data_IF_669073848310
#
_entry.id   IF_669073848310
#
_cell.length_a   1.000
_cell.length_b   1.000
_cell.length_c   1.000
_cell.angle_alpha   90.00
_cell.angle_beta   90.00
_cell.angle_gamma   90.00
#
_symmetry.space_group_name_H-M   'P 1'
#
loop_
_entity.id
_entity.type
_entity.pdbx_description
1 polymer ?
#
# COMPACT_ATOMS: atom_id res chain seq x y z
N UNK A 1 13.08 -36.13 -31.24
CA UNK A 1 11.34 -35.98 -30.44
C UNK A 1 10.93 -36.80 -31.30
N UNK A 2 10.08 -38.08 -30.68
CA UNK A 2 9.34 -38.88 -31.56
C UNK A 2 8.04 -38.67 -31.55
N UNK A 3 7.49 -38.79 -32.83
CA UNK A 3 6.60 -38.31 -33.55
C UNK A 3 5.18 -38.02 -32.35
N UNK A 4 5.31 -39.16 -31.36
CA UNK A 4 4.03 -38.99 -30.47
C UNK A 4 3.94 -37.54 -29.32
N UNK A 5 5.62 -37.07 -29.30
CA UNK A 5 5.60 -36.14 -28.45
C UNK A 5 5.39 -34.54 -29.21
N UNK A 6 5.39 -34.72 -30.64
CA UNK A 6 5.22 -33.76 -31.11
C UNK A 6 3.24 -33.91 -31.48
N UNK A 7 2.96 -34.96 -31.47
CA UNK A 7 1.33 -34.85 -31.52
C UNK A 7 0.99 -34.72 -30.07
N UNK A 8 1.53 -35.11 -29.23
CA UNK A 8 1.21 -34.66 -27.83
C UNK A 8 1.07 -32.91 -27.07
N UNK A 9 2.05 -32.23 -28.19
CA UNK A 9 2.14 -30.78 -28.03
C UNK A 9 1.17 -29.74 -28.55
N UNK A 10 0.82 -30.75 -29.95
CA UNK A 10 -0.02 -29.99 -30.76
C UNK A 10 -1.55 -30.47 -30.28
N UNK A 11 -2.14 -31.46 -29.59
CA UNK A 11 -3.19 -31.88 -28.86
C UNK A 11 -3.20 -30.48 -27.46
N UNK A 12 -2.26 -30.52 -26.87
CA UNK A 12 -2.45 -29.30 -25.60
C UNK A 12 -2.59 -28.31 -26.20
N UNK A 13 -1.79 -27.88 -27.33
CA UNK A 13 -2.12 -26.48 -27.70
C UNK A 13 -3.39 -26.17 -28.14
N UNK A 14 -3.82 -27.27 -29.06
CA UNK A 14 -5.48 -27.35 -29.76
C UNK A 14 -6.47 -26.86 -28.51
N UNK A 15 -6.21 -27.85 -27.54
CA UNK A 15 -6.81 -27.45 -26.18
C UNK A 15 -7.08 -26.55 -25.62
N UNK A 16 -5.63 -25.56 -25.60
CA UNK A 16 -6.08 -24.51 -24.96
C UNK A 16 -6.30 -23.62 -25.76
N UNK A 17 -6.04 -23.32 -26.96
CA UNK A 17 -6.76 -22.40 -27.83
C UNK A 17 -8.50 -22.54 -28.11
N UNK A 18 -9.35 -23.93 -27.85
CA UNK A 18 -10.49 -24.47 -27.69
C UNK A 18 -11.15 -23.26 -26.70
N UNK A 19 -10.29 -23.62 -25.32
CA UNK A 19 -10.56 -23.66 -24.30
C UNK A 19 -10.57 -21.89 -24.01
N UNK A 20 -9.95 -21.35 -24.94
CA UNK A 20 -9.56 -19.94 -24.95
C UNK A 20 -10.78 -19.19 -25.61
N UNK A 21 -11.06 -19.94 -26.85
CA UNK A 21 -11.88 -19.32 -27.20
C UNK A 21 -13.55 -19.53 -26.83
N UNK A 22 -13.59 -20.81 -26.64
CA UNK A 22 -15.07 -21.16 -25.33
C UNK A 22 -14.77 -19.89 -24.63
N UNK A 23 -14.19 -19.51 -23.59
CA UNK A 23 -13.82 -17.97 -23.02
C UNK A 23 -14.28 -17.49 -23.31
N UNK A 24 -13.78 -16.65 -24.88
CA UNK A 24 -14.08 -15.52 -25.31
C UNK A 24 -15.24 -15.64 -25.58
N UNK A 25 -15.92 -16.48 -26.60
CA UNK A 25 -17.34 -16.43 -26.49
C UNK A 25 -18.26 -16.04 -25.11
N UNK A 26 -17.94 -16.70 -24.56
CA UNK A 26 -18.95 -16.37 -23.29
C UNK A 26 -18.54 -15.16 -22.64
N UNK A 27 -17.51 -14.68 -22.70
CA UNK A 27 -17.10 -13.25 -22.71
C UNK A 27 -17.76 -11.96 -22.95
N UNK A 28 -17.65 -12.41 -24.51
CA UNK A 28 -18.17 -11.22 -26.01
C UNK A 28 -19.97 -11.35 -25.45
N UNK A 29 -20.58 -12.65 -24.54
CA UNK A 29 -21.36 -12.48 -24.56
C UNK A 29 -22.45 -11.81 -23.35
N UNK A 30 -21.34 -11.96 -22.13
CA UNK A 30 -21.45 -10.92 -21.18
C UNK A 30 -20.97 -9.92 -21.01
N UNK A 31 -20.35 -9.47 -21.76
CA UNK A 31 -20.21 -8.28 -21.89
C UNK A 31 -20.98 -6.83 -21.86
N UNK A 32 -21.71 -7.01 -22.52
CA UNK A 32 -22.92 -5.48 -22.58
C UNK A 32 -23.54 -5.49 -21.51
N UNK A 33 -23.92 -6.74 -20.54
CA UNK A 33 -24.29 -7.07 -19.63
C UNK A 33 -23.42 -6.17 -18.34
N UNK A 34 -21.78 -7.26 -18.24
CA UNK A 34 -21.27 -6.32 -17.32
C UNK A 34 -20.44 -5.11 -17.28
N UNK A 35 -20.42 -4.37 -18.69
CA UNK A 35 -20.30 -2.89 -18.62
C UNK A 35 -21.67 -1.87 -18.39
N UNK A 36 -22.58 -2.78 -18.54
CA UNK A 36 -23.69 -1.76 -17.84
C UNK A 36 -23.96 -2.11 -16.36
N UNK A 37 -23.44 -2.92 -15.64
CA UNK A 37 -23.29 -2.63 -14.04
C UNK A 37 -22.01 -2.62 -13.95
N UNK A 38 -20.86 -1.98 -14.64
CA UNK A 38 -19.88 -1.25 -14.31
C UNK A 38 -20.30 -0.26 -14.39
N UNK A 39 -20.83 1.06 -15.35
CA UNK A 39 -21.70 1.71 -15.28
C UNK A 39 -22.34 2.59 -13.97
N UNK A 40 -23.30 1.40 -13.95
CA UNK A 40 -24.20 1.44 -12.69
C UNK A 40 -23.48 1.85 -11.22
N UNK A 41 -22.33 0.89 -11.03
CA UNK A 41 -21.78 0.93 -9.39
C UNK A 41 -20.77 2.25 -10.28
N UNK A 42 -20.49 2.24 -10.98
CA UNK A 42 -19.34 3.81 -11.07
C UNK A 42 -20.23 4.72 -10.93
N UNK A 43 -21.22 5.05 -11.72
CA UNK A 43 -22.13 6.14 -11.43
C UNK A 43 -22.45 6.18 -9.19
N UNK A 44 -22.85 5.14 -8.83
CA UNK A 44 -23.33 5.24 -7.42
C UNK A 44 -22.41 5.63 -6.59
N UNK A 45 -20.59 5.33 -6.83
CA UNK A 45 -19.47 5.26 -6.13
C UNK A 45 -19.40 6.64 -6.40
N UNK A 46 -19.50 7.41 -7.79
CA UNK A 46 -19.43 9.09 -7.78
C UNK A 46 -20.37 9.89 -7.21
N UNK A 47 -21.56 9.66 -6.76
CA UNK A 47 -22.70 9.83 -6.12
C UNK A 47 -22.16 10.26 -4.80
N UNK A 48 -21.77 8.65 -4.32
CA UNK A 48 -21.32 7.94 -2.88
C UNK A 48 -19.55 9.56 -2.62
N UNK A 49 -18.76 9.31 -3.38
CA UNK A 49 -18.05 10.24 -3.12
C UNK A 49 -17.95 11.49 -2.89
N UNK A 50 -18.71 12.32 -3.32
CA UNK A 50 -19.50 13.00 -4.18
C UNK A 50 -20.10 13.70 -2.60
N UNK A 51 -20.83 12.85 -1.87
CA UNK A 51 -21.47 13.12 -0.89
C UNK A 51 -20.47 13.21 0.26
N UNK A 52 -19.62 11.86 0.42
CA UNK A 52 -18.25 12.15 1.60
C UNK A 52 -17.18 13.03 1.12
N UNK A 53 -16.72 13.39 -0.12
CA UNK A 53 -16.37 14.95 -0.10
C UNK A 53 -16.75 15.95 0.26
N UNK A 54 -17.97 16.09 0.07
CA UNK A 54 -18.39 17.72 0.92
C UNK A 54 -18.32 17.10 2.47
N UNK A 55 -18.56 16.44 3.03
CA UNK A 55 -18.71 15.82 4.58
C UNK A 55 -17.67 16.22 4.70
N UNK A 56 -16.47 15.53 4.45
CA UNK A 56 -14.56 15.74 4.43
C UNK A 56 -14.44 17.03 4.21
N UNK A 57 -14.59 17.64 3.23
CA UNK A 57 -14.26 19.14 3.18
C UNK A 57 -14.86 19.95 4.36
N UNK A 58 -16.23 20.07 4.54
CA UNK A 58 -16.64 20.77 5.90
C UNK A 58 -15.87 20.59 6.95
N UNK A 59 -15.33 18.99 7.69
CA UNK A 59 -14.60 18.71 8.72
C UNK A 59 -13.04 18.95 8.09
N UNK A 60 -12.25 19.32 7.16
CA UNK A 60 -11.37 19.99 7.26
C UNK A 60 -11.24 21.33 7.23
N UNK A 61 -12.40 22.32 6.76
CA UNK A 61 -12.56 23.44 7.19
C UNK A 61 -12.44 23.62 8.93
N UNK A 62 -13.58 22.75 9.46
CA UNK A 62 -13.29 23.05 10.85
C UNK A 62 -12.24 22.49 11.86
N UNK A 63 -11.44 22.22 11.20
CA UNK A 63 -10.08 21.44 11.92
C UNK A 63 -9.04 22.42 11.77
N UNK A 64 -8.90 23.27 10.88
CA UNK A 64 -8.35 24.65 10.50
C UNK A 64 -7.59 24.30 9.01
N UNK A 65 -8.09 23.31 7.86
CA UNK A 65 -7.70 23.14 6.76
C UNK A 65 -7.24 22.18 6.89
N UNK A 66 -7.09 21.40 5.05
CA UNK A 66 -6.98 20.09 4.30
C UNK A 66 -5.21 20.43 5.40
N UNK A 67 -4.16 21.10 5.46
CA UNK A 67 -3.24 21.04 5.22
C UNK A 67 -2.59 20.77 6.80
N UNK A 68 -3.08 21.34 7.36
CA UNK A 68 -3.22 20.77 8.71
C UNK A 68 -3.67 19.63 9.29
N UNK A 69 -4.49 19.01 8.58
CA UNK A 69 -4.84 17.73 8.85
C UNK A 69 -3.83 16.49 8.06
N UNK A 70 -3.11 17.01 7.05
CA UNK A 70 -2.02 16.62 6.44
C UNK A 70 -0.85 16.44 7.25
N UNK A 71 -0.68 17.80 7.74
CA UNK A 71 0.63 17.67 9.23
C UNK A 71 0.10 17.03 10.49
N UNK A 72 -0.77 16.81 10.62
CA UNK A 72 -1.00 15.90 11.92
C UNK A 72 -1.08 14.48 11.82
N UNK A 73 -1.57 14.41 10.50
CA UNK A 73 -1.11 13.02 9.67
C UNK A 73 0.01 12.30 9.76
N UNK A 74 1.04 13.50 9.29
CA UNK A 74 2.48 12.99 8.94
C UNK A 74 3.12 12.83 10.63
N UNK A 75 3.08 13.91 11.22
CA UNK A 75 3.57 13.56 12.44
C UNK A 75 2.73 12.67 13.06
N UNK A 76 1.61 11.96 12.97
CA UNK A 76 1.02 10.79 13.35
C UNK A 76 1.74 9.63 12.74
N UNK A 77 2.00 9.62 11.81
CA UNK A 77 2.65 7.99 11.05
C UNK A 77 4.43 8.37 11.24
N UNK A 78 5.21 9.27 11.26
CA UNK A 78 6.31 9.22 11.88
C UNK A 78 6.10 8.76 13.04
N UNK A 79 5.38 9.52 14.56
CA UNK A 79 5.17 9.19 15.84
C UNK A 79 5.14 7.55 15.93
N UNK A 80 4.58 7.10 15.13
CA UNK A 80 4.02 5.58 14.96
C UNK A 80 5.31 4.48 14.87
N UNK A 81 6.01 5.31 13.10
CA UNK A 81 6.95 4.51 13.17
C UNK A 81 8.11 4.49 13.39
N UNK A 82 8.24 5.48 14.76
CA UNK A 82 9.38 6.02 15.46
C UNK A 82 8.97 5.02 16.77
N UNK A 83 8.18 4.47 17.14
CA UNK A 83 7.29 3.88 17.92
C UNK A 83 7.69 2.61 17.73
N UNK A 84 7.23 2.15 16.66
CA UNK A 84 7.57 0.58 15.82
C UNK A 84 9.38 0.01 16.36
N UNK A 85 9.85 0.91 15.34
CA UNK A 85 11.10 1.26 15.58
C UNK A 85 11.84 1.05 17.15
N UNK A 86 11.45 1.67 17.97
CA UNK A 86 12.40 1.89 19.54
C UNK A 86 11.75 0.28 19.97
N UNK A 87 10.21 -0.33 19.64
CA UNK A 87 9.85 -1.70 19.88
C UNK A 87 10.71 -3.02 19.19
N UNK A 88 11.35 -2.62 18.14
CA UNK A 88 11.82 -3.59 17.54
C UNK A 88 13.07 -3.49 18.39
N UNK A 89 13.82 -2.59 18.29
CA UNK A 89 15.23 -2.14 19.17
C UNK A 89 15.16 -3.00 20.37
N UNK A 90 13.93 -2.76 21.14
CA UNK A 90 14.20 -3.14 22.49
C UNK A 90 14.24 -4.71 22.47
N UNK A 91 12.87 -5.22 21.72
CA UNK A 91 13.18 -6.72 21.38
C UNK A 91 14.19 -7.37 21.08
N UNK A 92 15.13 -6.64 20.13
CA UNK A 92 16.28 -7.36 19.26
C UNK A 92 17.38 -7.17 20.35
N UNK A 93 17.75 -6.08 21.78
CA UNK A 93 18.31 -6.27 22.80
C UNK A 93 17.88 -7.51 23.78
N UNK A 94 16.97 -7.35 24.34
CA UNK A 94 16.27 -8.64 24.81
C UNK A 94 16.98 -9.86 23.96
N UNK A 95 16.65 -9.88 23.04
CA UNK A 95 17.09 -11.24 21.94
C UNK A 95 18.69 -11.44 22.48
N UNK A 96 19.30 -10.30 22.07
CA UNK A 96 20.94 -10.64 22.19
C UNK A 96 21.45 -10.65 23.78
N UNK A 97 20.82 -10.09 24.97
CA UNK A 97 20.88 -10.39 26.68
C UNK A 97 20.80 -11.78 26.95
N UNK A 98 19.63 -12.37 26.14
CA UNK A 98 19.38 -14.13 26.24
C UNK A 98 20.96 -14.66 25.97
N UNK A 99 20.78 -14.10 24.42
CA UNK A 99 22.31 -15.12 23.46
C UNK A 99 24.35 -14.57 24.69
N UNK A 100 23.62 -13.81 25.30
CA UNK A 100 24.97 -13.13 26.16
C UNK A 100 25.57 -14.04 26.78
N UNK A 101 25.30 -15.50 27.13
CA UNK A 101 26.11 -16.87 27.54
C UNK A 101 27.13 -17.42 26.20
N UNK A 102 26.66 -17.33 25.46
CA UNK A 102 27.32 -17.30 24.26
C UNK A 102 27.78 -16.11 23.27
N UNK A 103 27.88 -14.94 23.38
CA UNK A 103 28.60 -14.04 22.43
C UNK A 103 29.40 -13.29 23.43
N UNK A 104 30.25 -12.90 23.05
CA UNK A 104 30.76 -11.38 23.80
C UNK A 104 30.48 -10.03 23.68
N UNK A 105 30.60 -9.19 24.73
CA UNK A 105 30.15 -7.98 24.30
C UNK A 105 30.26 -7.56 23.01
N UNK A 106 31.42 -7.89 22.95
CA UNK A 106 31.92 -6.53 21.28
C UNK A 106 31.24 -6.89 20.23
N UNK A 107 30.91 -8.11 20.04
CA UNK A 107 29.94 -8.70 19.11
C UNK A 107 28.43 -7.99 19.02
N UNK A 108 28.08 -8.07 20.33
CA UNK A 108 26.20 -7.38 20.80
C UNK A 108 26.77 -5.91 20.70
N UNK A 109 27.59 -5.54 20.88
CA UNK A 109 27.61 -3.79 20.79
C UNK A 109 27.58 -3.91 19.16
N UNK A 110 28.48 -4.89 18.25
CA UNK A 110 28.67 -4.35 16.90
C UNK A 110 27.20 -4.91 16.18
N UNK A 111 25.99 -5.95 16.75
CA UNK A 111 24.90 -6.05 15.92
C UNK A 111 23.80 -4.85 16.50
N UNK A 112 24.00 -4.40 17.63
CA UNK A 112 23.58 -3.33 17.80
C UNK A 112 23.72 -1.59 16.78
N UNK A 113 24.80 -1.88 16.92
CA UNK A 113 25.46 -0.40 15.98
C UNK A 113 25.25 -0.97 14.64
N UNK A 114 25.20 -1.78 14.18
CA UNK A 114 24.72 -2.27 12.57
C UNK A 114 22.66 -2.05 12.57
N UNK A 115 22.57 -2.34 13.32
CA UNK A 115 21.18 -2.11 13.51
C UNK A 115 20.89 -0.61 13.55
N UNK A 116 21.28 0.63 14.65
CA UNK A 116 21.15 1.67 14.47
C UNK A 116 21.88 2.35 13.25
N UNK A 117 22.97 1.75 12.58
CA UNK A 117 23.11 2.71 11.27
C UNK A 117 22.11 1.76 10.38
N UNK A 118 21.59 1.19 10.11
CA UNK A 118 20.47 0.36 9.16
C UNK A 118 19.39 1.32 9.05
N UNK A 119 18.72 1.72 10.50
CA UNK A 119 17.59 2.47 10.61
C UNK A 119 18.24 4.07 11.02
N UNK A 120 19.28 4.45 10.99
CA UNK A 120 19.65 5.65 11.33
C UNK A 120 19.27 6.44 12.21
N UNK A 121 19.59 5.59 13.44
CA UNK A 121 19.42 6.11 14.92
C UNK A 121 21.20 6.28 15.50
N UNK A 122 21.37 6.65 15.94
CA UNK A 122 22.58 7.47 17.16
C UNK A 122 22.29 5.88 18.07
N UNK A 123 23.77 6.58 18.69
CA UNK A 123 23.71 5.60 19.61
C UNK A 123 22.76 5.53 21.06
N UNK A 124 22.22 6.41 20.90
CA UNK A 124 21.32 6.65 22.30
C UNK A 124 19.71 6.02 21.52
N UNK A 125 19.71 5.64 20.44
CA UNK A 125 18.15 5.07 19.57
C UNK A 125 17.55 5.90 19.09
N UNK A 126 17.69 7.10 19.37
CA UNK A 126 17.37 8.22 18.35
C UNK A 126 17.29 8.85 17.00
N UNK A 127 16.57 8.99 16.37
CA UNK A 127 16.25 9.19 14.58
C UNK A 127 17.28 10.06 14.57
N UNK A 128 18.06 10.06 13.79
CA UNK A 128 19.38 11.03 13.06
C UNK A 128 18.52 11.54 11.70
N UNK A 129 18.17 10.79 10.89
CA UNK A 129 17.26 10.91 9.97
C UNK A 129 15.89 11.11 9.92
N UNK A 130 15.61 12.83 10.14
CA UNK A 130 14.70 13.23 10.34
C UNK A 130 13.90 13.29 8.60
N UNK A 131 12.68 12.49 8.31
CA UNK A 131 12.03 12.54 7.04
C UNK A 131 11.52 14.09 6.99
N UNK A 132 11.75 14.72 6.10
CA UNK A 132 11.41 15.62 5.59
C UNK A 132 10.28 16.13 5.70
N UNK A 133 9.35 17.11 6.51
CA UNK A 133 7.87 17.19 5.85
C UNK A 133 7.51 17.55 4.45
N UNK A 134 6.74 17.04 3.87
CA UNK A 134 6.20 17.07 2.50
C UNK A 134 5.66 18.26 2.35
N UNK A 135 5.71 19.13 1.35
CA UNK A 135 4.70 20.46 1.08
C UNK A 135 3.35 20.27 0.94
N UNK A 136 2.92 20.83 2.30
CA UNK A 136 1.15 20.48 2.10
C UNK A 136 0.48 21.63 1.59
N UNK A 137 -0.30 20.59 0.86
CA UNK A 137 -1.67 22.12 0.32
C UNK A 137 -2.79 21.92 0.84
N UNK A 138 -3.51 22.99 1.06
CA UNK A 138 -5.10 23.58 1.54
C UNK A 138 -6.18 23.07 0.72
N UNK A 139 -5.42 22.65 -0.47
CA UNK A 139 -6.32 22.24 -1.77
C UNK A 139 -6.90 20.77 -1.40
N UNK A 140 -7.99 20.41 -1.39
CA UNK A 140 -8.34 19.13 -0.96
C UNK A 140 -9.47 19.06 -2.32
N UNK A 141 -8.74 17.76 -2.80
CA UNK A 141 -9.87 17.06 -4.28
C UNK A 141 -9.85 15.54 -4.20
N UNK A 142 -10.97 15.55 -5.05
CA UNK A 142 -11.17 14.23 -5.44
C UNK A 142 -10.11 13.45 -5.32
N UNK A 143 -9.26 13.58 -5.89
CA UNK A 143 -7.83 12.18 -5.58
C UNK A 143 -7.37 12.10 -4.64
N UNK A 144 -7.28 13.35 -3.35
CA UNK A 144 -6.75 12.96 -2.31
C UNK A 144 -7.74 12.23 -1.71
N UNK A 145 -9.68 12.50 -1.54
CA UNK A 145 -10.24 11.51 -1.12
C UNK A 145 -9.73 9.69 -1.13
N UNK A 146 -10.01 9.65 -2.67
CA UNK A 146 -9.89 8.77 -3.14
C UNK A 146 -8.40 7.71 -2.57
N UNK A 147 -6.84 8.91 -2.39
CA UNK A 147 -6.09 8.25 -1.63
C UNK A 147 -6.04 7.76 -0.12
N UNK A 148 -7.01 8.43 0.34
CA UNK A 148 -7.53 8.72 2.10
C UNK A 148 -7.94 7.08 1.71
N UNK A 149 -9.37 7.30 1.04
CA UNK A 149 -9.90 5.82 1.20
C UNK A 149 -9.31 4.64 0.92
N UNK A 150 -8.08 4.90 0.03
CA UNK A 150 -7.38 3.44 -0.84
C UNK A 150 -8.19 3.03 -1.74
N UNK A 151 -8.95 3.83 -2.70
CA UNK A 151 -9.61 3.51 -3.54
C UNK A 151 -8.84 3.72 -4.80
N UNK A 152 -9.24 3.18 -5.90
CA UNK A 152 -8.49 3.17 -6.97
C UNK A 152 -9.72 4.19 -7.82
N UNK A 153 -9.22 5.28 -8.21
CA UNK A 153 -9.84 6.66 -8.56
C UNK A 153 -10.08 6.42 -10.21
N UNK A 154 -9.34 5.91 -10.76
CA UNK A 154 -9.68 5.79 -12.76
C UNK A 154 -10.51 4.62 -12.61
N UNK A 155 -10.56 3.63 -11.54
CA UNK A 155 -12.18 3.07 -12.15
C UNK A 155 -13.20 3.56 -12.12
N UNK A 156 -12.94 4.72 -10.95
CA UNK A 156 -14.56 5.33 -10.95
C UNK A 156 -14.92 6.49 -11.89
N UNK A 157 -14.24 7.52 -12.42
CA UNK A 157 -13.47 8.22 -12.99
C UNK A 157 -12.91 8.35 -13.95
N UNK A 158 -12.10 7.61 -14.27
CA UNK A 158 -11.26 7.29 -15.97
C UNK A 158 -12.69 6.65 -16.87
N UNK A 159 -12.56 7.71 -18.15
CA UNK A 159 -13.53 7.01 -19.56
C UNK A 159 -12.68 6.76 -20.57
#
# INVERSE_FOLDING_TARGET
>A
MSREDEILRDLRFYRLQKDTLEKAVKYVKDEPRIEKLISYWRTIAQMASNYVYNEQSVKFSRCGGFKKWQEETWEREIAEERSKLNDAREMLLLELKDLQKEMDEEDIECIMKEFNELHGLDDDGEVIDEKEMPEFTDDFTMKDLYRILKLDYDLVYET
#
